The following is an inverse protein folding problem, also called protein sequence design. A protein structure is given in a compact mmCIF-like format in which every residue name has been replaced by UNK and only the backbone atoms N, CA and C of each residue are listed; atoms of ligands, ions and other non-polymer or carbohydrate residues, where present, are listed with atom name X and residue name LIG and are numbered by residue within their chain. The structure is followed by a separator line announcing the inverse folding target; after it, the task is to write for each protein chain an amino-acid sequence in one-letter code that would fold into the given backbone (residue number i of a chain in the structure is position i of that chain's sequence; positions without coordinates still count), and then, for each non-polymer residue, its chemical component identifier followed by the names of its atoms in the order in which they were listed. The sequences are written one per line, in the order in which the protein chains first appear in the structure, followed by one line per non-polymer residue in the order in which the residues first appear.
data_IF_833984644121
#
_entry.id   IF_833984644121
#
_cell.length_a   1.000
_cell.length_b   1.000
_cell.length_c   1.000
_cell.angle_alpha   90.00
_cell.angle_beta   90.00
_cell.angle_gamma   90.00
#
_symmetry.space_group_name_H-M   'P 1'
#
loop_
_entity.id
_entity.type
_entity.pdbx_description
1 polymer ?
#
# COMPACT_ATOMS: atom_id res chain seq x y z
N UNK A 1 0.69 41.29 10.13
CA UNK A 1 -0.87 40.83 10.17
C UNK A 1 -0.45 39.35 9.43
N UNK A 2 -0.67 38.70 10.30
CA UNK A 2 -0.65 37.30 9.90
C UNK A 2 -1.73 36.50 9.50
N UNK A 3 -2.64 37.00 8.56
CA UNK A 3 -3.63 36.05 7.90
C UNK A 3 -3.92 34.65 8.93
N UNK A 4 -4.12 34.42 9.86
CA UNK A 4 -4.87 33.26 10.38
C UNK A 4 -5.52 32.16 9.40
N UNK A 5 -5.54 31.66 8.16
CA UNK A 5 -6.51 31.06 7.81
C UNK A 5 -7.47 30.10 8.59
N UNK A 6 -8.44 30.43 9.33
CA UNK A 6 -8.64 29.51 10.10
C UNK A 6 -9.94 28.46 9.01
N UNK A 7 -9.26 27.51 8.82
CA UNK A 7 -10.74 26.78 7.96
C UNK A 7 -11.96 26.16 8.94
N UNK A 8 -13.25 27.18 7.86
CA UNK A 8 -14.17 27.01 8.56
C UNK A 8 -14.51 25.34 9.14
N UNK A 9 -14.99 25.83 10.27
CA UNK A 9 -15.56 24.84 11.00
C UNK A 9 -16.80 24.90 11.13
N UNK A 10 -17.29 23.68 10.05
CA UNK A 10 -18.51 23.59 9.68
C UNK A 10 -19.34 22.30 10.14
N UNK A 11 -20.90 23.02 10.75
CA UNK A 11 -21.80 22.30 11.56
C UNK A 11 -23.38 22.08 10.91
N UNK A 12 -23.80 21.26 10.18
CA UNK A 12 -24.91 20.93 9.45
C UNK A 12 -25.70 20.10 10.24
N UNK A 13 -27.16 20.18 10.49
CA UNK A 13 -28.24 19.43 11.38
C UNK A 13 -27.68 18.29 10.41
N UNK A 14 -28.59 18.54 8.84
CA UNK A 14 -28.07 17.53 8.04
C UNK A 14 -28.19 18.39 6.47
N UNK A 15 -26.95 17.74 6.07
CA UNK A 15 -26.38 17.79 4.68
C UNK A 15 -26.35 16.62 3.83
N UNK A 16 -26.22 16.85 2.39
CA UNK A 16 -25.91 15.98 1.30
C UNK A 16 -24.76 15.73 1.35
N UNK A 17 -24.25 15.07 1.62
CA UNK A 17 -22.30 14.50 1.67
C UNK A 17 -22.27 13.39 0.42
N UNK A 18 -21.34 13.82 -0.11
CA UNK A 18 -20.80 12.96 -1.68
C UNK A 18 -18.91 12.65 -1.04
N UNK A 19 -18.89 11.32 -1.13
CA UNK A 19 -17.57 10.92 -0.45
C UNK A 19 -17.04 10.18 -1.96
N UNK A 20 -16.29 10.46 -2.78
CA UNK A 20 -15.03 9.97 -3.34
C UNK A 20 -14.59 8.90 -2.64
N UNK A 21 -14.31 7.68 -2.77
CA UNK A 21 -12.74 6.59 -2.17
C UNK A 21 -12.63 6.36 -3.64
N UNK A 22 -11.12 6.76 -3.85
CA UNK A 22 -10.55 6.41 -4.78
C UNK A 22 -8.74 5.03 -4.53
N UNK A 23 -8.72 3.97 -5.05
CA UNK A 23 -7.43 4.01 -5.35
C UNK A 23 -6.27 4.36 -5.59
N UNK A 24 -4.93 4.12 -4.83
CA UNK A 24 -4.09 4.83 -5.26
C UNK A 24 -3.26 4.13 -6.91
N UNK A 25 -3.79 3.39 -7.04
CA UNK A 25 -3.37 2.99 -8.43
C UNK A 25 -4.92 2.17 -8.75
N UNK A 26 -4.69 1.64 -10.66
CA UNK A 26 -5.81 1.17 -11.05
C UNK A 26 -6.04 -0.20 -10.30
N UNK A 27 -7.32 -0.45 -10.60
CA UNK A 27 -7.43 -1.78 -9.82
C UNK A 27 -8.99 -2.10 -9.80
N UNK A 28 -9.37 -2.99 -9.02
CA UNK A 28 -11.24 -3.58 -9.33
C UNK A 28 -12.30 -2.58 -8.68
N UNK A 29 -13.08 -2.13 -9.22
CA UNK A 29 -14.36 -1.40 -8.48
C UNK A 29 -15.03 -2.90 -8.02
N UNK A 30 -15.22 -3.13 -6.84
CA UNK A 30 -16.52 -4.39 -6.01
C UNK A 30 -17.78 -3.67 -6.24
N UNK A 31 -17.95 -2.71 -6.17
CA UNK A 31 -19.32 -2.24 -6.05
C UNK A 31 -19.77 -1.41 -7.27
N UNK A 32 -21.34 -1.78 -7.11
CA UNK A 32 -21.88 -1.36 -8.47
C UNK A 32 -22.61 0.01 -8.19
N UNK A 33 -23.09 0.70 -9.20
CA UNK A 33 -23.74 2.17 -9.30
C UNK A 33 -25.21 1.19 -8.85
N UNK A 34 -25.66 2.04 -7.52
CA UNK A 34 -26.83 2.06 -7.34
C UNK A 34 -26.71 0.77 -5.61
N UNK A 35 -25.80 0.39 -5.41
CA UNK A 35 -25.13 -0.46 -4.40
C UNK A 35 -25.80 0.58 -2.96
N UNK A 36 -26.19 -0.04 -1.72
CA UNK A 36 -26.60 0.09 -0.54
C UNK A 36 -25.20 -0.29 0.20
N UNK A 37 -24.66 0.57 0.93
CA UNK A 37 -22.90 0.15 1.63
C UNK A 37 -22.92 0.72 2.79
N UNK A 38 -22.64 -0.24 3.76
CA UNK A 38 -21.62 0.54 5.40
C UNK A 38 -20.68 0.87 5.12
N UNK A 39 -19.70 1.97 6.03
CA UNK A 39 -19.25 2.71 6.05
C UNK A 39 -17.66 1.51 5.81
N UNK A 40 -17.84 0.18 6.52
CA UNK A 40 -16.80 -0.81 6.84
C UNK A 40 -17.02 -2.01 5.40
N UNK A 41 -18.04 -1.53 4.55
CA UNK A 41 -17.36 -2.68 3.53
C UNK A 41 -16.56 -2.21 2.28
N UNK A 42 -16.07 -3.31 1.55
CA UNK A 42 -15.03 -2.92 0.87
C UNK A 42 -15.79 -2.26 -0.54
N UNK A 43 -14.87 -1.25 -1.11
CA UNK A 43 -15.56 -1.13 -2.41
C UNK A 43 -14.28 -1.28 -3.39
N UNK A 44 -13.75 -1.02 -3.55
CA UNK A 44 -12.35 -1.35 -4.53
C UNK A 44 -11.11 -1.84 -3.58
N UNK A 45 -10.33 -2.26 -4.47
CA UNK A 45 -9.00 -2.99 -4.10
C UNK A 45 -8.34 -3.01 -5.88
N UNK A 46 -7.17 -2.94 -5.08
CA UNK A 46 -6.37 -2.69 -6.15
C UNK A 46 -4.43 -3.54 -5.55
N UNK A 47 -3.73 -3.73 -6.15
CA UNK A 47 -2.46 -4.73 -5.62
C UNK A 47 -1.38 -3.80 -5.93
N UNK A 48 -0.62 -3.05 -5.19
CA UNK A 48 0.24 -2.18 -5.10
C UNK A 48 1.49 -2.98 -5.04
N UNK A 49 2.37 -2.98 -6.06
CA UNK A 49 3.58 -3.25 -6.71
C UNK A 49 4.58 -3.24 -5.28
N UNK A 50 5.37 -4.63 -4.90
CA UNK A 50 6.45 -4.86 -4.31
C UNK A 50 7.39 -4.19 -4.28
N UNK A 51 7.98 -3.83 -3.38
CA UNK A 51 9.65 -2.99 -3.11
C UNK A 51 10.65 -3.27 -4.30
N UNK A 52 10.98 -2.58 -4.93
CA UNK A 52 12.63 -3.50 -6.14
C UNK A 52 13.83 -3.27 -4.84
N UNK A 53 14.58 -4.12 -5.03
CA UNK A 53 15.78 -4.51 -3.99
C UNK A 53 16.49 -4.32 -5.67
N UNK A 54 17.89 -4.15 -4.94
CA UNK A 54 19.25 -4.55 -6.59
C UNK A 54 20.07 -4.94 -6.04
N UNK A 55 20.48 -6.26 -6.23
CA UNK A 55 21.56 -6.79 -5.54
C UNK A 55 22.72 -7.04 -6.68
N UNK A 56 24.06 -6.09 -6.59
CA UNK A 56 25.41 -6.40 -7.35
C UNK A 56 25.77 -7.69 -7.24
N UNK A 57 25.74 -8.39 -8.40
CA UNK A 57 26.10 -10.09 -8.58
C UNK A 57 27.39 -10.28 -8.67
N UNK A 58 27.75 -9.03 -10.09
CA UNK A 58 29.48 -9.50 -10.05
C UNK A 58 29.85 -9.45 -9.28
N UNK A 59 29.85 -8.14 -8.22
CA UNK A 59 30.85 -7.97 -7.52
C UNK A 59 31.13 -8.87 -5.72
N UNK A 60 29.43 -9.38 -6.03
CA UNK A 60 29.72 -10.21 -4.70
C UNK A 60 30.52 -11.75 -5.54
N UNK A 61 30.43 -11.89 -6.38
CA UNK A 61 30.90 -12.99 -7.05
C UNK A 61 32.60 -13.08 -7.55
N UNK A 62 32.55 -11.89 -7.55
CA UNK A 62 34.32 -11.41 -8.19
C UNK A 62 34.29 -11.76 -9.98
N UNK A 63 32.91 -11.64 -10.93
CA UNK A 63 32.55 -12.02 -11.72
C UNK A 63 32.59 -10.89 -12.94
N UNK A 64 33.09 -11.06 -14.43
CA UNK A 64 32.49 -10.11 -14.94
C UNK A 64 31.02 -10.10 -15.41
N UNK A 65 30.17 -9.26 -16.12
CA UNK A 65 28.94 -8.83 -16.36
C UNK A 65 28.60 -9.81 -17.21
N UNK A 66 29.32 -10.37 -18.30
CA UNK A 66 28.82 -11.28 -18.90
C UNK A 66 28.94 -12.34 -18.81
N UNK A 67 29.54 -13.11 -17.76
CA UNK A 67 29.52 -14.62 -16.75
C UNK A 67 28.25 -14.40 -16.03
N UNK A 68 27.57 -13.76 -15.86
CA UNK A 68 26.65 -13.46 -14.22
C UNK A 68 25.33 -14.75 -15.25
N UNK A 69 24.96 -14.90 -16.25
CA UNK A 69 23.68 -15.90 -16.40
C UNK A 69 23.94 -16.89 -16.08
N UNK A 70 25.50 -17.78 -16.27
CA UNK A 70 26.06 -18.86 -16.11
C UNK A 70 26.29 -19.37 -14.88
N UNK A 71 26.48 -18.03 -13.58
CA UNK A 71 26.02 -18.16 -12.36
C UNK A 71 25.38 -17.92 -11.63
N UNK A 72 24.37 -17.71 -12.18
CA UNK A 72 22.94 -17.47 -11.46
C UNK A 72 22.24 -18.54 -11.28
N UNK A 73 21.80 -18.86 -10.18
CA UNK A 73 21.47 -19.83 -9.62
C UNK A 73 19.52 -20.52 -9.78
N UNK A 74 18.71 -19.44 -10.32
CA UNK A 74 17.86 -18.61 -10.59
C UNK A 74 17.24 -17.98 -11.44
N UNK A 75 16.30 -18.06 -12.29
CA UNK A 75 16.22 -17.20 -13.52
C UNK A 75 15.03 -15.97 -13.43
N UNK A 76 14.81 -14.94 -13.96
CA UNK A 76 14.10 -13.75 -14.32
C UNK A 76 12.52 -14.49 -14.24
N UNK A 77 11.87 -13.94 -13.23
CA UNK A 77 10.36 -14.63 -12.74
C UNK A 77 10.22 -15.44 -11.59
N UNK A 78 11.63 -16.19 -11.81
CA UNK A 78 11.52 -17.51 -10.28
C UNK A 78 11.43 -16.71 -9.14
N UNK A 79 10.63 -17.59 -8.31
CA UNK A 79 10.67 -17.25 -6.61
C UNK A 79 11.74 -17.57 -6.32
N UNK A 80 12.11 -16.43 -5.14
CA UNK A 80 12.73 -17.05 -3.90
C UNK A 80 12.81 -16.50 -2.49
N UNK A 81 13.54 -16.46 -1.22
CA UNK A 81 13.01 -16.44 0.04
C UNK A 81 14.35 -15.82 0.29
N UNK A 82 14.01 -15.12 1.29
CA UNK A 82 15.20 -14.16 1.67
C UNK A 82 16.41 -15.28 2.59
N UNK A 83 17.61 -15.41 1.92
CA UNK A 83 18.75 -15.73 2.56
C UNK A 83 19.28 -17.18 1.52
N UNK A 84 18.43 -17.00 0.51
CA UNK A 84 18.16 -18.26 -0.44
C UNK A 84 19.25 -17.94 -1.18
N UNK A 85 20.28 -18.51 -1.68
CA UNK A 85 21.25 -18.77 -3.08
C UNK A 85 20.81 -18.12 -4.30
N UNK A 86 20.93 -17.58 -4.78
CA UNK A 86 20.61 -16.78 -5.90
C UNK A 86 21.64 -16.87 -7.12
N UNK A 87 22.82 -16.61 -6.61
CA UNK A 87 23.79 -16.75 -7.76
C UNK A 87 25.08 -18.07 -6.65
N UNK A 88 25.88 -18.52 -7.79
CA UNK A 88 27.24 -18.84 -7.32
C UNK A 88 28.12 -18.80 -8.45
N UNK A 89 29.33 -18.91 -8.19
CA UNK A 89 30.54 -19.30 -9.18
C UNK A 89 30.79 -20.84 -9.02
N UNK A 90 31.29 -21.44 -10.13
CA UNK A 90 31.26 -22.75 -10.28
C UNK A 90 32.86 -23.05 -10.36
N UNK A 91 33.45 -22.86 -9.90
CA UNK A 91 35.43 -23.11 -9.72
C UNK A 91 35.40 -24.50 -9.49
N UNK A 92 36.70 -24.90 -10.86
CA UNK A 92 37.14 -26.58 -10.07
C UNK A 92 37.31 -27.19 -8.97
N UNK A 93 37.71 -26.28 -7.85
CA UNK A 93 37.89 -26.58 -6.56
C UNK A 93 36.67 -25.93 -5.57
N UNK A 94 35.89 -26.71 -5.29
CA UNK A 94 34.46 -26.48 -4.64
C UNK A 94 34.60 -26.01 -3.25
N UNK A 95 36.11 -25.59 -2.88
CA UNK A 95 36.08 -24.68 -1.49
C UNK A 95 36.18 -23.38 -1.91
N UNK A 96 36.27 -22.79 -2.70
CA UNK A 96 36.36 -22.02 -3.60
C UNK A 96 35.19 -20.72 -3.77
N UNK A 97 34.06 -21.60 -3.66
CA UNK A 97 32.75 -20.77 -3.98
C UNK A 97 32.51 -19.87 -3.62
N UNK A 98 32.31 -18.89 -4.10
CA UNK A 98 31.10 -17.49 -3.84
C UNK A 98 29.58 -17.79 -3.94
N UNK A 99 29.26 -17.59 -3.22
CA UNK A 99 27.83 -17.75 -3.19
C UNK A 99 26.98 -16.00 -2.84
N UNK A 100 26.00 -15.50 -3.94
CA UNK A 100 25.54 -14.50 -3.20
C UNK A 100 23.92 -14.77 -2.82
N UNK A 101 23.46 -14.02 -2.02
CA UNK A 101 22.17 -15.06 -1.59
C UNK A 101 21.26 -13.65 -1.28
N UNK A 102 19.63 -13.95 -2.01
CA UNK A 102 18.78 -13.37 -1.76
C UNK A 102 18.86 -12.03 -0.41
N UNK A 103 18.45 -10.76 -0.68
CA UNK A 103 18.25 -10.00 0.82
C UNK A 103 16.95 -9.77 1.33
N UNK A 104 15.74 -10.59 0.15
CA UNK A 104 14.42 -10.42 0.85
C UNK A 104 13.82 -11.83 -0.01
N UNK A 105 12.52 -11.99 0.41
CA UNK A 105 11.68 -12.96 0.26
C UNK A 105 10.75 -12.36 -1.17
N UNK A 106 10.71 -13.13 -2.66
CA UNK A 106 10.01 -12.51 -3.81
C UNK A 106 10.42 -13.16 -4.82
N UNK A 107 10.45 -11.97 -6.05
CA UNK A 107 10.77 -12.72 -7.16
C UNK A 107 12.25 -12.21 -7.96
N UNK A 108 12.85 -12.58 -9.01
CA UNK A 108 13.87 -12.04 -10.12
C UNK A 108 12.89 -11.38 -10.88
N UNK A 109 13.00 -10.04 -10.68
CA UNK A 109 12.33 -9.32 -11.87
C UNK A 109 13.50 -9.33 -12.96
N UNK A 110 14.57 -9.01 -12.51
CA UNK A 110 15.50 -8.79 -13.87
C UNK A 110 16.65 -9.16 -14.08
N UNK A 111 17.38 -10.09 -14.68
CA UNK A 111 19.15 -9.97 -14.32
C UNK A 111 20.12 -9.47 -16.08
N UNK A 112 20.72 -8.11 -15.01
CA UNK A 112 21.46 -6.99 -16.43
C UNK A 112 22.87 -7.61 -16.39
N UNK A 113 23.25 -8.69 -17.68
CA UNK A 113 24.72 -8.75 -18.23
C UNK A 113 25.51 -6.95 -18.43
N UNK A 114 24.26 -6.34 -18.46
CA UNK A 114 25.28 -4.63 -18.89
C UNK A 114 25.79 -4.56 -17.29
N UNK A 115 25.01 -3.96 -16.51
CA UNK A 115 25.53 -3.46 -14.76
C UNK A 115 25.94 -4.81 -14.02
N UNK A 116 25.81 -5.63 -14.53
CA UNK A 116 26.10 -6.89 -13.41
C UNK A 116 25.14 -6.93 -12.01
N UNK A 117 23.74 -5.88 -12.37
CA UNK A 117 22.69 -6.38 -11.33
C UNK A 117 21.75 -7.36 -11.54
N UNK A 118 21.30 -7.81 -10.36
CA UNK A 118 19.68 -8.35 -10.67
C UNK A 118 18.86 -7.53 -9.22
N UNK A 119 17.49 -7.42 -10.37
CA UNK A 119 16.49 -7.06 -9.62
C UNK A 119 15.75 -7.88 -9.21
N UNK A 120 15.28 -7.70 -7.73
CA UNK A 120 14.39 -8.24 -6.66
C UNK A 120 12.63 -7.68 -6.30
N UNK A 121 12.26 -8.35 -6.65
CA UNK A 121 11.07 -7.76 -6.44
C UNK A 121 10.21 -8.41 -5.10
N UNK A 122 9.86 -7.61 -3.60
CA UNK A 122 8.93 -8.28 -2.94
C UNK A 122 7.63 -8.42 -3.63
N UNK A 123 6.74 -9.48 -2.58
CA UNK A 123 5.13 -9.60 -3.14
C UNK A 123 4.55 -8.88 -3.70
N UNK A 124 3.50 -8.09 -4.22
CA UNK A 124 2.71 -7.21 -4.50
C UNK A 124 1.69 -7.32 -2.89
N UNK A 125 1.77 -6.12 -2.15
CA UNK A 125 1.06 -5.90 -0.99
C UNK A 125 -0.98 -5.23 -1.73
N UNK A 126 -1.66 -6.33 -0.95
CA UNK A 126 -3.38 -5.85 -1.28
C UNK A 126 -3.74 -4.78 -0.33
N UNK A 127 -4.25 -3.94 -1.27
CA UNK A 127 -4.90 -2.58 -0.67
C UNK A 127 -6.24 -2.69 -0.89
N UNK A 128 -7.32 -2.11 -0.07
CA UNK A 128 -8.44 -2.23 0.05
C UNK A 128 -8.89 -0.84 0.38
N UNK A 129 -10.01 0.18 -0.01
CA UNK A 129 -10.61 1.31 0.22
C UNK A 129 -12.23 0.89 1.07
N UNK A 130 -12.13 1.25 1.91
CA UNK A 130 -13.93 1.04 2.67
C UNK A 130 -14.63 2.10 1.96
N UNK A 131 -16.10 1.76 1.96
CA UNK A 131 -16.71 2.82 1.55
C UNK A 131 -16.55 4.21 2.37
N UNK A 132 -15.97 4.02 4.02
CA UNK A 132 -15.91 5.58 4.68
C UNK A 132 -17.27 6.01 5.22
N UNK A 133 -18.17 5.63 4.56
CA UNK A 133 -19.77 6.28 5.12
C UNK A 133 -20.77 5.37 4.71
N UNK A 134 -21.89 5.63 5.66
CA UNK A 134 -23.24 4.48 4.84
C UNK A 134 -23.86 5.42 3.66
N UNK A 135 -24.25 4.90 3.24
CA UNK A 135 -24.38 5.91 2.11
C UNK A 135 -24.97 4.59 0.54
N UNK A 136 -25.23 5.14 -0.56
CA UNK A 136 -25.52 4.67 -1.38
C UNK A 136 -24.65 4.55 -3.01
N UNK A 137 -23.89 3.95 -3.63
CA UNK A 137 -22.90 4.21 -4.74
C UNK A 137 -23.79 5.07 -5.79
N UNK A 138 -23.54 6.13 -5.83
CA UNK A 138 -24.09 7.05 -7.32
C UNK A 138 -23.33 7.00 -8.37
N UNK A 139 -21.76 6.74 -8.16
CA UNK A 139 -21.21 6.86 -9.88
C UNK A 139 -19.96 5.76 -9.17
N UNK A 140 -19.62 4.99 -10.66
CA UNK A 140 -18.49 4.30 -10.37
C UNK A 140 -17.32 5.30 -10.99
N UNK A 141 -16.24 4.86 -10.70
CA UNK A 141 -15.19 5.64 -11.33
C UNK A 141 -14.48 4.59 -12.08
N UNK A 142 -14.13 4.35 -12.90
CA UNK A 142 -13.69 3.27 -13.88
C UNK A 142 -12.07 2.82 -13.21
N UNK A 143 -11.86 1.38 -13.01
CA UNK A 143 -10.89 1.08 -12.19
C UNK A 143 -10.37 1.71 -11.07
N UNK A 144 -10.58 2.80 -10.82
CA UNK A 144 -10.17 3.79 -9.51
C UNK A 144 -11.15 3.76 -7.90
N UNK A 145 -12.37 3.61 -8.16
CA UNK A 145 -13.40 3.35 -7.20
C UNK A 145 -14.78 3.99 -7.60
N UNK A 146 -15.10 4.92 -6.45
CA UNK A 146 -16.78 4.90 -6.22
C UNK A 146 -17.46 6.42 -5.70
N UNK A 147 -18.23 7.19 -5.87
CA UNK A 147 -19.09 8.30 -5.36
C UNK A 147 -20.06 7.57 -4.52
N UNK A 148 -19.87 7.93 -3.29
CA UNK A 148 -21.25 7.34 -2.42
C UNK A 148 -21.69 8.64 -1.57
N UNK A 149 -22.96 8.95 -1.88
CA UNK A 149 -24.08 9.81 -1.33
C UNK A 149 -24.86 9.07 -0.10
N UNK A 150 -24.62 9.92 0.95
CA UNK A 150 -25.76 9.94 2.30
C UNK A 150 -26.35 11.19 2.61
N UNK A 151 -27.26 11.40 3.93
CA UNK A 151 -27.52 12.31 4.08
C UNK A 151 -27.33 12.39 5.76
N UNK A 152 -26.03 12.78 6.42
CA UNK A 152 -26.08 13.19 7.51
C UNK A 152 -25.63 14.25 8.17
N UNK A 153 -25.87 14.42 9.51
CA UNK A 153 -25.51 15.13 10.29
C UNK A 153 -23.57 15.63 10.04
N UNK A 154 -23.73 16.85 9.64
CA UNK A 154 -22.07 16.84 9.03
C UNK A 154 -21.44 17.54 10.44
N UNK A 155 -20.21 16.92 10.64
CA UNK A 155 -19.20 18.15 11.96
C UNK A 155 -18.09 18.34 11.40
N UNK A 156 -17.23 19.07 11.07
CA UNK A 156 -16.15 19.13 11.03
C UNK A 156 -15.14 19.97 11.78
N UNK A 157 -13.91 19.37 12.09
CA UNK A 157 -13.50 19.59 13.12
C UNK A 157 -11.83 20.54 12.32
N UNK A 158 -11.09 21.15 13.33
CA UNK A 158 -10.14 22.34 12.61
C UNK A 158 -8.81 21.40 12.42
N UNK A 159 -8.43 20.21 13.29
CA UNK A 159 -7.22 19.02 13.67
C UNK A 159 -7.79 18.07 14.16
N UNK A 160 -7.07 16.71 13.54
CA UNK A 160 -7.49 15.55 14.15
C UNK A 160 -6.04 14.75 14.06
N UNK A 161 -5.52 14.23 14.99
CA UNK A 161 -4.51 12.63 15.31
C UNK A 161 -4.92 11.56 15.04
N UNK A 162 -4.14 10.94 13.93
CA UNK A 162 -4.37 9.35 13.67
C UNK A 162 -5.18 9.32 12.47
N UNK A 163 -5.50 8.11 12.31
CA UNK A 163 -6.01 7.12 11.01
C UNK A 163 -7.46 7.95 10.73
N UNK A 164 -7.81 7.39 9.49
CA UNK A 164 -9.13 7.53 9.00
C UNK A 164 -9.87 5.84 9.97
N UNK A 165 -11.22 6.50 10.90
CA UNK A 165 -11.82 5.62 11.25
C UNK A 165 -13.38 5.85 11.62
N UNK A 166 -13.75 5.38 11.82
CA UNK A 166 -15.72 4.79 12.20
C UNK A 166 -16.33 4.19 13.29
N UNK A 167 -17.20 4.20 13.89
CA UNK A 167 -17.67 4.34 14.82
C UNK A 167 -18.61 4.67 15.37
N UNK A 168 -19.33 4.33 16.76
CA UNK A 168 -20.76 4.71 17.60
C UNK A 168 -19.82 6.34 17.88
N UNK A 169 -20.50 7.28 18.19
CA UNK A 169 -20.21 8.13 19.08
C UNK A 169 -20.88 8.27 19.91
N UNK A 170 -19.81 8.12 20.95
CA UNK A 170 -19.95 8.25 23.07
C UNK A 170 -19.61 9.43 23.49
N UNK A 171 -20.53 9.66 24.39
CA UNK A 171 -19.91 11.41 25.25
C UNK A 171 -19.08 10.53 25.82
N UNK A 172 -17.82 11.17 26.41
CA UNK A 172 -16.68 11.14 27.26
C UNK A 172 -17.05 11.89 28.82
N UNK A 173 -17.44 12.59 28.66
CA UNK A 173 -17.51 13.38 29.87
C UNK A 173 -19.02 14.41 29.70
N UNK A 174 -18.91 14.72 30.65
CA UNK A 174 -20.24 15.89 31.04
C UNK A 174 -19.79 16.95 31.40
N UNK A 175 -19.17 17.38 30.82
CA UNK A 175 -18.85 19.37 31.02
C UNK A 175 -17.37 19.56 30.00
N UNK A 176 -17.73 20.60 28.98
CA UNK A 176 -16.48 20.79 28.52
C UNK A 176 -15.20 21.01 29.24
N UNK A 177 -14.96 21.20 30.62
CA UNK A 177 -13.94 21.13 31.15
C UNK A 177 -13.50 19.90 32.20
N UNK A 178 -13.97 18.98 31.77
CA UNK A 178 -13.68 17.36 32.11
C UNK A 178 -12.18 16.98 31.52
N UNK A 179 -11.43 16.72 31.91
CA UNK A 179 -10.50 16.02 30.96
C UNK A 179 -10.67 14.48 31.27
N UNK A 180 -10.49 14.32 29.77
CA UNK A 180 -10.28 12.71 29.20
C UNK A 180 -9.15 11.98 29.45
N UNK A 181 -8.89 11.04 30.14
CA UNK A 181 -8.09 10.05 29.97
C UNK A 181 -7.86 8.93 29.31
N UNK A 182 -6.37 8.41 28.58
CA UNK A 182 -6.16 7.10 28.01
C UNK A 182 -7.08 6.04 28.11
N UNK A 183 -7.42 5.33 29.50
CA UNK A 183 -8.21 4.88 30.00
C UNK A 183 -9.55 4.98 30.02
N UNK A 184 -10.42 6.05 29.67
CA UNK A 184 -12.27 6.24 29.96
C UNK A 184 -12.42 6.09 28.31
#
# INVERSE_FOLDING_TARGET
MTHAYTPGLRLAEKMRIEKTRSLPLPGDVIAKKGDAVKASDIVARTNLPGKVHSVNVINRLGIMPDDIHNCMLKKEGEEVKKEEPIAETKPMIKFFKSICFSPISGSIESVSDVTGQVLLREPPKPVQINAYIDGKVIEIIEKEGVVIETYATFVQGIFGVGGETTGALQIAVKSPGDVIKPED
#
